data_IF_771575372710
#
_entry.id   IF_771575372710
#
_cell.length_a   1.000
_cell.length_b   1.000
_cell.length_c   1.000
_cell.angle_alpha   90.00
_cell.angle_beta   90.00
_cell.angle_gamma   90.00
#
_symmetry.space_group_name_H-M   'P 1'
#
loop_
_entity.id
_entity.type
_entity.pdbx_description
1 polymer ?
#
# COMPACT_ATOMS: atom_id res chain seq x y z
N UNK A 1 -25.42 -24.76 -8.65
CA UNK A 1 -24.63 -23.55 -9.93
C UNK A 1 -24.62 -22.41 -9.63
N UNK A 2 -25.53 -21.68 -9.39
CA UNK A 2 -25.30 -19.97 -9.57
C UNK A 2 -24.82 -19.94 -7.87
N UNK A 3 -24.84 -20.61 -6.56
CA UNK A 3 -24.21 -20.46 -5.43
C UNK A 3 -22.80 -20.42 -5.66
N UNK A 4 -22.39 -21.33 -6.50
CA UNK A 4 -20.80 -21.85 -6.93
C UNK A 4 -20.29 -20.42 -7.66
N UNK A 5 -21.19 -20.05 -8.89
CA UNK A 5 -20.61 -19.26 -9.34
C UNK A 5 -20.56 -17.96 -8.94
N UNK A 6 -21.06 -17.50 -7.59
CA UNK A 6 -21.37 -16.18 -7.03
C UNK A 6 -20.06 -16.15 -5.90
N UNK A 7 -20.02 -17.91 -5.33
CA UNK A 7 -18.45 -17.71 -4.90
C UNK A 7 -17.35 -17.72 -5.46
N UNK A 8 -17.38 -18.41 -6.95
CA UNK A 8 -15.93 -17.71 -7.26
C UNK A 8 -16.33 -16.46 -8.07
N UNK A 9 -17.02 -15.60 -7.71
CA UNK A 9 -17.02 -14.53 -7.96
C UNK A 9 -16.52 -13.75 -7.13
N UNK A 10 -17.16 -13.84 -5.91
CA UNK A 10 -16.38 -12.93 -4.82
C UNK A 10 -14.85 -13.66 -5.01
N UNK A 11 -14.60 -14.93 -4.29
CA UNK A 11 -13.23 -14.88 -4.30
C UNK A 11 -12.18 -14.58 -5.10
N UNK A 12 -12.43 -14.33 -6.75
CA UNK A 12 -11.71 -13.50 -7.57
C UNK A 12 -11.39 -12.51 -7.58
N UNK A 13 -12.57 -11.52 -7.03
CA UNK A 13 -12.96 -10.25 -6.95
C UNK A 13 -11.80 -10.12 -5.45
N UNK A 14 -12.32 -10.62 -4.61
CA UNK A 14 -10.77 -10.83 -3.35
C UNK A 14 -9.55 -10.71 -3.97
N UNK A 15 -9.07 -11.48 -4.65
CA UNK A 15 -8.07 -11.68 -5.09
C UNK A 15 -7.15 -10.56 -6.20
N UNK A 16 -8.11 -10.37 -7.27
CA UNK A 16 -8.36 -9.46 -7.91
C UNK A 16 -8.31 -7.90 -7.41
N UNK A 17 -8.74 -7.63 -5.73
CA UNK A 17 -8.59 -6.43 -5.35
C UNK A 17 -7.16 -6.11 -4.79
N UNK A 18 -6.37 -7.20 -4.25
CA UNK A 18 -4.88 -7.36 -3.97
C UNK A 18 -3.95 -6.45 -4.97
N UNK A 19 -4.18 -6.80 -6.35
CA UNK A 19 -3.66 -6.20 -7.53
C UNK A 19 -4.03 -4.56 -7.26
N UNK A 20 -5.43 -4.41 -7.53
CA UNK A 20 -6.59 -3.37 -7.48
C UNK A 20 -5.48 -1.90 -6.12
N UNK A 21 -5.11 -2.60 -5.11
CA UNK A 21 -5.17 -2.05 -4.01
C UNK A 21 -3.69 -1.49 -4.23
N UNK A 22 -2.74 -2.67 -4.30
CA UNK A 22 -0.93 -3.03 -4.60
C UNK A 22 -0.88 -1.21 -5.85
N UNK A 23 -1.39 -1.08 -7.00
CA UNK A 23 -1.46 -0.84 -7.66
C UNK A 23 -1.84 0.79 -7.54
N UNK A 24 -3.14 0.80 -6.79
CA UNK A 24 -3.86 2.08 -5.99
C UNK A 24 -2.78 2.83 -5.35
N UNK A 25 -2.14 2.32 -4.27
CA UNK A 25 -1.18 2.18 -3.46
C UNK A 25 0.06 3.31 -4.08
N UNK A 26 0.58 2.19 -5.03
CA UNK A 26 1.87 2.76 -5.43
C UNK A 26 1.66 4.02 -6.51
N UNK A 27 0.20 4.42 -7.13
CA UNK A 27 0.73 5.20 -8.15
C UNK A 27 -0.58 6.01 -7.99
N UNK A 28 -1.57 6.24 -7.09
CA UNK A 28 -2.34 7.12 -6.74
C UNK A 28 -1.70 7.44 -5.68
N UNK A 29 -2.02 6.67 -4.42
CA UNK A 29 -1.47 7.40 -2.96
C UNK A 29 0.14 7.53 -2.52
N UNK A 30 0.97 6.88 -3.41
CA UNK A 30 2.28 7.13 -3.38
C UNK A 30 2.54 8.46 -4.92
N UNK A 31 1.49 8.73 -5.31
CA UNK A 31 1.54 9.68 -6.80
C UNK A 31 0.47 10.94 -6.66
N UNK A 32 -0.23 11.15 -7.00
CA UNK A 32 -1.16 12.67 -7.17
C UNK A 32 -1.68 12.48 -5.46
N UNK A 33 -1.91 11.38 -5.44
CA UNK A 33 -3.35 11.19 -4.07
C UNK A 33 -2.04 11.40 -2.55
N UNK A 34 -0.93 11.97 -2.81
CA UNK A 34 0.03 11.95 -1.41
C UNK A 34 -0.56 12.76 -0.52
N UNK A 35 -1.10 13.77 -0.57
CA UNK A 35 -1.81 14.30 0.50
C UNK A 35 -3.02 14.00 1.27
N UNK A 36 -3.58 12.69 0.58
CA UNK A 36 -4.70 11.94 1.35
C UNK A 36 -3.45 11.05 2.38
N UNK A 37 -2.78 9.87 1.54
CA UNK A 37 -2.13 9.72 2.53
C UNK A 37 -0.73 9.80 2.68
N UNK A 38 -0.69 11.17 3.03
CA UNK A 38 0.97 11.42 3.74
C UNK A 38 0.36 11.32 5.54
N UNK A 39 -0.91 11.61 5.96
CA UNK A 39 -1.33 11.53 7.22
C UNK A 39 -0.84 10.26 8.00
N UNK A 40 -0.78 8.67 6.85
CA UNK A 40 -0.75 7.43 6.84
C UNK A 40 0.86 6.77 7.41
N UNK A 41 1.77 7.99 6.55
CA UNK A 41 3.18 7.95 6.64
C UNK A 41 3.71 8.70 8.00
N UNK A 42 3.03 9.25 8.58
CA UNK A 42 3.39 10.58 9.53
C UNK A 42 2.78 9.82 11.07
N UNK A 43 3.81 9.59 12.30
CA UNK A 43 3.26 9.30 13.61
C UNK A 43 1.93 9.92 13.94
N UNK A 44 1.20 8.85 14.10
CA UNK A 44 -0.48 9.24 14.43
C UNK A 44 -0.65 10.33 15.38
N UNK A 45 -1.39 11.26 15.30
CA UNK A 45 -2.32 11.77 16.08
C UNK A 45 -3.37 12.27 16.37
N UNK A 46 -4.31 10.99 15.85
CA UNK A 46 -5.36 11.22 16.62
C UNK A 46 -6.19 9.64 15.62
N UNK A 47 -7.50 9.11 16.03
CA UNK A 47 -8.05 7.88 15.92
C UNK A 47 -8.30 7.72 14.03
N UNK A 48 -8.97 9.37 13.48
CA UNK A 48 -9.52 8.86 12.03
C UNK A 48 -8.15 9.35 11.10
N UNK A 49 -7.41 9.91 10.23
CA UNK A 49 -6.62 9.88 9.49
C UNK A 49 -7.26 10.33 8.13
N UNK A 50 -6.83 11.90 7.53
CA UNK A 50 -7.00 11.68 5.86
C UNK A 50 -7.09 10.75 5.20
N UNK A 51 -6.18 9.76 5.23
CA UNK A 51 -6.25 8.75 4.34
C UNK A 51 -7.16 7.50 4.69
N UNK A 52 -8.42 7.75 5.75
CA UNK A 52 -9.40 6.98 5.87
C UNK A 52 -10.05 6.95 4.52
N UNK A 53 -9.89 8.31 3.96
CA UNK A 53 -10.86 9.01 3.14
C UNK A 53 -10.70 7.61 1.30
N UNK A 54 -9.73 7.24 1.46
CA UNK A 54 -9.38 5.82 0.61
C UNK A 54 -10.22 4.90 0.87
N UNK A 55 -10.36 4.52 2.44
CA UNK A 55 -11.89 3.40 2.74
C UNK A 55 -13.06 4.13 2.50
N UNK A 56 -13.60 5.04 2.66
CA UNK A 56 -14.70 5.53 2.49
C UNK A 56 -15.08 5.65 0.53
N UNK A 57 -14.01 5.90 -0.35
CA UNK A 57 -14.13 5.61 -1.66
C UNK A 57 -14.26 4.19 -2.23
N UNK A 58 -13.86 3.62 -1.59
CA UNK A 58 -13.56 1.99 -1.61
C UNK A 58 -14.98 1.42 -1.13
N UNK A 59 -15.72 2.12 -0.36
CA UNK A 59 -16.50 1.42 0.56
C UNK A 59 -17.82 2.25 -0.56
N UNK A 60 -18.02 3.37 -0.82
CA UNK A 60 -18.96 3.85 -1.63
C UNK A 60 -18.96 3.03 -2.92
N UNK A 61 -17.97 2.94 -3.39
CA UNK A 61 -17.90 2.03 -4.66
C UNK A 61 -18.22 0.81 -4.53
N UNK A 62 -18.03 -0.06 -3.48
CA UNK A 62 -18.34 -1.77 -3.33
C UNK A 62 -20.50 -1.26 -2.85
N UNK A 63 -20.74 -0.26 -1.98
CA UNK A 63 -22.19 -0.37 -1.63
C UNK A 63 -22.96 0.13 -3.49
N UNK A 64 -22.17 0.80 -4.03
CA UNK A 64 -22.99 0.81 -5.14
C UNK A 64 -23.32 -0.30 -6.35
N UNK A 65 -22.14 -0.92 -6.30
CA UNK A 65 -22.09 -2.31 -7.22
C UNK A 65 -23.01 -2.97 -6.15
N UNK A 66 -23.34 -3.37 -5.07
CA UNK A 66 -24.01 -4.40 -4.28
C UNK A 66 -25.59 -3.54 -4.67
N UNK A 67 -25.96 -2.36 -4.52
CA UNK A 67 -27.17 -1.60 -5.08
C UNK A 67 -27.58 -1.54 -6.49
N UNK A 68 -26.68 -1.78 -7.36
CA UNK A 68 -26.87 -2.27 -8.90
C UNK A 68 -27.60 -3.65 -8.91
N UNK A 69 -26.47 -4.59 -8.28
CA UNK A 69 -26.44 -6.34 -8.57
C UNK A 69 -27.85 -6.31 -7.61
N UNK A 70 -28.56 -5.87 -6.22
CA UNK A 70 -29.30 -6.32 -5.92
C UNK A 70 -30.73 -5.65 -7.05
N UNK A 71 -30.33 -4.72 -8.32
CA UNK A 71 -31.40 -4.03 -8.48
C UNK A 71 -31.74 -4.92 -10.33
N UNK A 72 -31.25 -5.94 -9.98
CA UNK A 72 -30.90 -7.02 -11.00
C UNK A 72 -29.85 -7.34 -11.97
N UNK A 73 -28.73 -6.11 -11.52
CA UNK A 73 -27.39 -6.46 -12.81
C UNK A 73 -27.09 -7.44 -12.40
N UNK A 74 -26.91 -8.56 -12.10
CA UNK A 74 -25.90 -9.48 -12.02
C UNK A 74 -24.89 -9.77 -12.59
N UNK A 75 -23.51 -9.97 -12.35
CA UNK A 75 -23.47 -9.98 -10.97
C UNK A 75 -22.40 -8.96 -9.69
N UNK A 76 -22.95 -7.80 -10.23
CA UNK A 76 -22.49 -7.12 -9.41
C UNK A 76 -22.66 -6.50 -7.97
N UNK A 77 -23.24 -7.55 -7.38
CA UNK A 77 -23.31 -7.62 -6.06
C UNK A 77 -22.25 -8.46 -5.20
N UNK A 78 -22.20 -9.72 -6.47
CA UNK A 78 -21.14 -10.26 -5.80
C UNK A 78 -19.60 -9.93 -6.01
N UNK A 79 -19.28 -9.20 -7.07
CA UNK A 79 -18.40 -8.22 -6.92
C UNK A 79 -18.06 -7.62 -5.42
N UNK A 80 -19.00 -6.21 -5.55
CA UNK A 80 -18.89 -5.69 -4.28
C UNK A 80 -18.98 -6.03 -2.79
N UNK A 81 -20.08 -7.66 -3.06
CA UNK A 81 -19.19 -8.61 -1.77
C UNK A 81 -17.73 -8.99 -1.73
N UNK A 82 -17.01 -8.95 -2.59
CA UNK A 82 -15.80 -9.81 -2.76
C UNK A 82 -15.16 -8.37 -2.45
N UNK A 83 -15.13 -7.06 -2.90
CA UNK A 83 -15.05 -5.88 -2.15
C UNK A 83 -15.10 -5.13 -0.74
N UNK A 84 -15.87 -5.89 -0.63
CA UNK A 84 -16.49 -5.80 1.27
C UNK A 84 -15.77 -6.70 2.00
N UNK A 85 -15.64 -7.72 1.28
CA UNK A 85 -14.84 -8.56 2.25
C UNK A 85 -13.31 -8.59 2.28
N UNK A 86 -12.77 -7.85 0.79
CA UNK A 86 -10.85 -7.35 1.08
C UNK A 86 -11.23 -6.26 1.48
N UNK A 87 -11.85 -5.26 1.70
CA UNK A 87 -12.12 -4.20 2.72
C UNK A 87 -11.84 -4.91 3.72
N UNK A 88 -12.45 -5.45 4.79
CA UNK A 88 -12.34 -6.25 5.85
C UNK A 88 -10.94 -6.72 6.05
N UNK A 89 -10.81 -7.11 5.52
CA UNK A 89 -9.42 -8.17 5.66
C UNK A 89 -8.59 -7.05 5.61
N UNK A 90 -8.60 -5.97 4.56
CA UNK A 90 -7.82 -5.19 5.09
C UNK A 90 -7.56 -4.24 6.36
N UNK A 91 -8.62 -3.54 6.68
CA UNK A 91 -8.90 -3.15 7.92
C UNK A 91 -8.43 -3.96 8.96
N UNK A 92 -8.55 -5.21 9.04
CA UNK A 92 -8.27 -6.38 10.12
C UNK A 92 -6.91 -6.21 10.53
N UNK A 93 -5.99 -6.40 9.10
CA UNK A 93 -4.60 -6.86 8.99
C UNK A 93 -3.70 -5.63 9.10
N UNK A 94 -4.45 -4.07 8.08
CA UNK A 94 -3.49 -3.04 8.07
C UNK A 94 -4.19 -2.05 9.54
N UNK A 95 -5.25 -1.90 9.53
CA UNK A 95 -5.57 -0.98 10.35
C UNK A 95 -5.54 -1.71 11.84
N UNK A 96 -5.73 -2.73 12.17
CA UNK A 96 -5.98 -3.41 13.04
C UNK A 96 -4.56 -3.92 13.43
N UNK A 97 -3.96 -5.13 13.02
CA UNK A 97 -2.54 -5.63 13.17
C UNK A 97 -1.45 -4.92 12.95
N UNK A 98 -0.89 -4.17 11.77
CA UNK A 98 0.17 -3.32 11.56
C UNK A 98 -0.17 -1.79 12.45
N UNK A 99 -1.09 -1.21 12.13
CA UNK A 99 -1.04 0.23 12.83
C UNK A 99 -1.62 0.25 13.88
N UNK A 100 -1.64 -1.06 14.83
CA UNK A 100 -2.20 -0.99 15.70
C UNK A 100 -3.47 -0.24 16.59
N UNK A 101 -4.67 0.20 15.51
CA UNK A 101 -5.92 0.82 15.55
C UNK A 101 -6.84 0.24 16.61
N UNK A 102 -6.64 -1.20 16.95
CA UNK A 102 -7.55 -1.93 17.80
C UNK A 102 -7.75 -1.61 19.42
N UNK A 103 -8.32 -1.82 19.61
CA UNK A 103 -8.39 -1.41 21.36
C UNK A 103 -7.23 -2.42 22.27
N UNK A 104 -6.88 -3.57 21.28
CA UNK A 104 -5.85 -4.55 21.99
C UNK A 104 -4.69 -4.48 20.95
N UNK A 105 -3.57 -4.50 21.33
CA UNK A 105 -2.31 -4.58 20.82
C UNK A 105 -1.67 -5.53 20.35
N UNK A 106 -1.89 -6.34 19.41
CA UNK A 106 -0.73 -7.70 18.90
C UNK A 106 0.17 -7.86 18.08
N UNK A 107 1.23 -8.03 18.47
CA UNK A 107 2.92 -8.22 17.68
C UNK A 107 2.96 -9.46 17.04
N UNK A 108 2.86 -9.46 15.45
CA UNK A 108 3.01 -11.38 15.33
C UNK A 108 4.75 -11.65 15.41
N UNK A 109 4.80 -12.89 15.89
CA UNK A 109 5.83 -13.24 15.99
C UNK A 109 6.73 -14.29 15.38
N UNK A 110 6.26 -14.89 14.92
CA UNK A 110 6.75 -15.79 13.32
C UNK A 110 5.32 -15.81 12.46
N UNK A 111 5.34 -17.12 11.49
CA UNK A 111 4.71 -17.19 9.78
C UNK A 111 4.49 -15.59 9.86
N UNK A 112 3.66 -15.83 8.89
CA UNK A 112 2.94 -14.99 7.60
C UNK A 112 2.68 -13.79 8.20
N UNK A 113 1.99 -13.75 9.35
CA UNK A 113 1.42 -12.17 9.95
C UNK A 113 2.79 -11.54 10.32
N UNK A 114 3.65 -12.21 10.71
CA UNK A 114 4.64 -11.53 11.06
C UNK A 114 5.96 -11.02 9.56
N UNK A 115 5.65 -11.57 8.68
CA UNK A 115 6.21 -11.38 7.01
C UNK A 115 5.13 -10.25 6.66
N UNK A 116 4.17 -10.01 6.90
CA UNK A 116 3.04 -9.17 6.54
C UNK A 116 3.43 -7.75 6.99
N UNK A 117 3.50 -7.50 8.78
CA UNK A 117 3.21 -6.34 9.55
C UNK A 117 5.38 -6.05 8.88
N UNK A 118 6.22 -7.04 9.29
CA UNK A 118 7.95 -6.37 8.82
C UNK A 118 7.37 -5.65 7.41
N UNK A 119 6.64 -6.27 6.27
CA UNK A 119 7.15 -5.47 5.33
C UNK A 119 6.11 -4.11 5.01
N UNK A 120 5.50 -4.06 5.50
CA UNK A 120 4.73 -2.90 5.97
C UNK A 120 5.22 -1.87 6.45
N UNK A 121 5.97 -2.51 7.83
CA UNK A 121 6.74 -1.33 8.62
C UNK A 121 8.11 -0.46 7.97
N UNK A 122 8.62 -1.49 6.58
CA UNK A 122 9.53 -1.04 5.68
C UNK A 122 9.15 -0.63 4.54
N UNK A 123 8.06 -0.55 4.22
CA UNK A 123 7.35 0.31 3.23
C UNK A 123 7.49 1.86 3.64
N UNK A 124 6.62 1.79 5.34
CA UNK A 124 6.58 3.16 6.01
C UNK A 124 8.02 4.19 6.44
N UNK A 125 9.20 2.82 6.41
CA UNK A 125 10.18 3.38 6.67
C UNK A 125 11.08 4.05 5.74
N UNK A 126 10.25 4.26 4.53
CA UNK A 126 10.29 4.88 3.14
C UNK A 126 9.63 6.18 2.90
N UNK A 127 9.52 7.62 2.60
CA UNK A 127 8.40 8.30 2.28
C UNK A 127 8.65 8.71 0.22
N UNK A 128 7.30 8.29 0.74
CA UNK A 128 7.25 8.99 -1.37
C UNK A 128 7.64 7.09 -2.02
N UNK A 129 7.44 7.01 -3.74
CA UNK A 129 7.19 5.77 -3.95
C UNK A 129 8.79 5.72 -4.58
N UNK A 130 9.34 6.47 -5.02
CA UNK A 130 10.99 6.09 -5.55
C UNK A 130 11.58 5.02 -4.99
N UNK A 131 11.86 4.99 -3.65
CA UNK A 131 12.65 3.87 -3.02
C UNK A 131 12.20 3.49 -2.43
N UNK A 132 10.85 3.79 -2.42
CA UNK A 132 9.50 2.16 -1.25
C UNK A 132 9.46 1.08 -2.06
N UNK A 133 9.35 0.00 -1.29
CA UNK A 133 9.32 -1.34 -1.03
C UNK A 133 7.85 -1.90 -0.65
N UNK A 134 7.17 -2.39 -1.01
CA UNK A 134 6.23 -3.58 -0.78
C UNK A 134 4.75 -2.91 -0.85
N UNK A 135 4.24 -2.32 -1.99
CA UNK A 135 2.86 -1.82 -2.03
C UNK A 135 1.76 -2.80 -1.62
N UNK A 136 1.61 -3.73 -1.96
CA UNK A 136 0.38 -5.37 -1.61
C UNK A 136 0.65 -5.00 0.00
N UNK A 137 -0.71 -5.84 0.26
CA UNK A 137 -1.24 -5.68 1.73
C UNK A 137 -1.18 -7.15 1.95
N UNK A 138 -2.35 -8.00 1.39
CA UNK A 138 -2.21 -9.72 1.47
C UNK A 138 -1.20 -9.82 1.18
N UNK A 139 -0.59 -9.79 -0.13
CA UNK A 139 0.62 -10.38 -0.40
C UNK A 139 2.00 -9.74 0.03
N UNK A 140 3.02 -10.42 0.52
CA UNK A 140 4.25 -9.83 1.05
C UNK A 140 5.07 -10.48 0.44
N UNK A 141 6.21 -9.92 -0.22
CA UNK A 141 7.65 -10.78 0.00
C UNK A 141 8.59 -11.20 0.62
N UNK A 142 9.40 -12.03 0.53
CA UNK A 142 9.93 -11.95 1.40
C UNK A 142 10.87 -10.95 2.29
N UNK A 143 10.96 -10.90 3.58
CA UNK A 143 11.57 -9.50 4.15
C UNK A 143 12.92 -9.42 3.90
N UNK A 144 13.96 -10.19 3.99
CA UNK A 144 14.95 -10.20 3.00
C UNK A 144 15.49 -9.78 1.91
N UNK A 145 14.43 -9.96 0.90
CA UNK A 145 14.54 -9.61 -0.46
C UNK A 145 13.99 -7.88 -0.31
N UNK A 146 12.90 -7.95 0.53
CA UNK A 146 12.79 -6.00 0.57
C UNK A 146 13.95 -5.24 1.31
N UNK A 147 14.27 -5.78 2.65
CA UNK A 147 15.37 -5.76 2.57
C UNK A 147 16.93 -5.13 1.99
N UNK A 148 17.36 -5.72 1.20
CA UNK A 148 18.22 -5.91 -0.03
C UNK A 148 17.83 -4.81 -0.78
N UNK A 149 16.52 -4.89 -1.29
CA UNK A 149 16.14 -3.82 -2.43
C UNK A 149 16.54 -2.21 -1.90
N UNK A 150 16.06 -2.47 -0.26
CA UNK A 150 15.92 -0.77 0.15
C UNK A 150 17.62 -0.66 0.22
N UNK A 151 18.22 -1.66 0.57
CA UNK A 151 19.75 -1.53 0.60
C UNK A 151 20.39 -0.84 -0.61
N UNK A 152 20.70 -1.72 -1.52
CA UNK A 152 20.61 -1.14 -2.75
C UNK A 152 20.20 -0.08 -3.30
N UNK A 153 18.81 0.53 -3.41
CA UNK A 153 18.35 1.82 -3.67
C UNK A 153 19.07 2.70 -2.79
N UNK A 154 19.68 2.87 -1.67
CA UNK A 154 19.70 3.81 -0.85
C UNK A 154 21.92 4.20 -1.23
N UNK A 155 22.15 2.93 -1.71
CA UNK A 155 23.26 2.80 -2.56
C UNK A 155 23.56 3.21 -3.45
N UNK A 156 22.54 3.48 -4.73
CA UNK A 156 22.33 4.21 -5.29
C UNK A 156 22.23 5.36 -5.51
N UNK A 157 21.32 5.81 -4.62
CA UNK A 157 21.15 7.22 -4.21
C UNK A 157 22.39 8.01 -3.63
N UNK A 158 23.18 7.16 -2.90
CA UNK A 158 23.87 7.64 -2.31
C UNK A 158 25.36 8.30 -3.28
N UNK A 159 25.45 7.11 -4.23
CA UNK A 159 26.58 7.38 -5.16
C UNK A 159 26.11 8.46 -6.06
N UNK A 160 24.71 8.50 -6.57
CA UNK A 160 24.17 9.42 -7.38
C UNK A 160 24.67 10.97 -6.73
N UNK A 161 24.24 11.14 -5.56
CA UNK A 161 24.61 12.18 -4.98
C UNK A 161 25.89 12.86 -5.09
N UNK A 162 27.07 11.74 -4.54
CA UNK A 162 28.15 12.10 -4.43
C UNK A 162 28.55 12.20 -6.12
N UNK A 163 28.54 11.92 -7.17
CA UNK A 163 28.58 12.28 -7.92
C UNK A 163 28.37 13.56 -8.65
N UNK A 164 27.39 13.76 -8.50
CA UNK A 164 26.36 15.36 -8.73
C UNK A 164 27.23 16.24 -7.87
N UNK A 165 27.83 15.71 -6.84
CA UNK A 165 28.71 17.04 -5.92
C UNK A 165 30.39 16.90 -6.58
N UNK A 166 31.13 16.05 -7.13
CA UNK A 166 32.45 15.59 -7.73
C UNK A 166 32.14 17.11 -9.08
N UNK A 167 30.86 16.95 -9.34
CA UNK A 167 31.07 17.67 -10.97
C UNK A 167 30.89 19.65 -11.02
N UNK A 168 30.46 19.67 -10.05
CA UNK A 168 30.65 21.46 -9.94
C UNK A 168 32.26 21.71 -9.21
N UNK A 169 33.04 20.64 -8.81
CA UNK A 169 34.17 20.95 -8.31
C UNK A 169 35.51 21.08 -9.57
N UNK A 170 34.85 20.43 -10.24
CA UNK A 170 35.22 20.07 -11.62
C UNK A 170 35.42 21.56 -12.43
N UNK A 171 34.34 21.50 -12.86
CA UNK A 171 34.30 23.01 -13.73
C UNK A 171 34.25 24.07 -13.11
N UNK A 172 34.17 24.54 -11.53
CA UNK A 172 34.70 25.49 -11.03
C UNK A 172 36.92 25.71 -10.96
N UNK A 173 37.08 24.52 -11.33
CA UNK A 173 38.65 24.80 -11.08
C UNK A 173 39.34 25.21 -12.26
N UNK A 174 38.44 25.07 -13.60
CA UNK A 174 39.24 25.36 -14.91
C UNK A 174 38.72 26.80 -15.31
N UNK A 175 38.39 27.63 -14.33
CA UNK A 175 38.01 28.88 -14.86
C UNK A 175 39.01 29.96 -14.21
N UNK A 176 40.25 29.33 -13.24
CA UNK A 176 41.15 30.47 -12.65
C UNK A 176 42.69 29.90 -13.15
N UNK A 177 42.45 29.48 -14.02
CA UNK A 177 43.48 29.34 -14.92
C UNK A 177 43.59 30.17 -16.38
N UNK A 178 43.43 31.41 -16.07
CA UNK A 178 43.73 32.50 -17.47
C UNK A 178 43.93 34.03 -16.61
#
# INVERSE_FOLDING_TARGET
>A
MLALYNTVIVLLTIAAMELVAALSHKYIMHGWGWGWHESHHEPRTSWFEVNDLYAVVFAVLAIVLIALGTWGLWPLQWIGAGMTAYGALYFMVHDGLVHQRWPFRYIPRKGYLKRLYLAHRLHHAVRGKEDCVSFGFLYAPPVEKLQATLRQRKARRAASEGAARAEPDAATASQNEK
#
